data_IF_102519000520
#
_entry.id   IF_102519000520
#
_cell.length_a   1.000
_cell.length_b   1.000
_cell.length_c   1.000
_cell.angle_alpha   90.00
_cell.angle_beta   90.00
_cell.angle_gamma   90.00
#
_symmetry.space_group_name_H-M   'P 1'
#
loop_
_entity.id
_entity.type
_entity.pdbx_description
1 polymer ?
#
# COMPACT_ATOMS: atom_id res chain seq x y z
N UNK A 1 2.34 -29.73 -3.02
CA UNK A 1 2.91 -28.39 -2.03
C UNK A 1 2.23 -27.14 -2.19
N UNK A 2 1.30 -26.75 -3.10
CA UNK A 2 0.89 -25.34 -3.50
C UNK A 2 -0.54 -25.45 -2.65
N UNK A 3 -1.26 -27.00 -2.47
CA UNK A 3 -2.75 -26.91 -1.32
C UNK A 3 -2.14 -27.21 0.10
N UNK A 4 -1.43 -27.46 0.40
CA UNK A 4 -0.77 -27.61 2.05
C UNK A 4 -0.87 -26.25 2.90
N UNK A 5 -0.35 -25.18 1.84
CA UNK A 5 -0.29 -23.90 2.08
C UNK A 5 -1.12 -22.70 2.62
N UNK A 6 -1.75 -23.29 1.47
CA UNK A 6 -3.43 -22.71 1.14
C UNK A 6 -4.03 -23.23 2.38
N UNK A 7 -4.02 -24.46 2.80
CA UNK A 7 -5.05 -24.58 4.11
C UNK A 7 -4.20 -24.44 5.69
N UNK A 8 -2.93 -23.97 5.28
CA UNK A 8 -2.74 -23.62 6.62
C UNK A 8 -2.79 -22.01 7.15
N UNK A 9 -2.95 -21.29 5.87
CA UNK A 9 -3.49 -19.61 5.87
C UNK A 9 -4.70 -19.73 6.50
N UNK A 10 -5.19 -20.28 5.74
CA UNK A 10 -7.12 -20.00 5.74
C UNK A 10 -7.42 -20.57 7.19
N UNK A 11 -6.97 -21.97 7.45
CA UNK A 11 -7.24 -22.76 9.04
C UNK A 11 -6.93 -21.07 10.23
N UNK A 12 -5.35 -21.20 9.70
CA UNK A 12 -5.01 -20.09 11.13
C UNK A 12 -5.78 -18.88 11.12
N UNK A 13 -6.28 -18.56 10.39
CA UNK A 13 -8.04 -17.15 10.49
C UNK A 13 -8.85 -17.45 10.45
N UNK A 14 -9.50 -18.61 10.50
CA UNK A 14 -10.68 -19.02 10.17
C UNK A 14 -11.11 -19.84 11.87
N UNK A 15 -9.83 -20.49 12.29
CA UNK A 15 -10.25 -21.17 13.75
C UNK A 15 -10.40 -20.43 14.89
N UNK A 16 -10.05 -19.24 15.22
CA UNK A 16 -9.57 -18.45 15.94
C UNK A 16 -10.46 -17.23 15.99
N UNK A 17 -11.16 -16.95 14.48
CA UNK A 17 -12.30 -16.16 14.61
C UNK A 17 -13.74 -16.79 14.63
N UNK A 18 -14.19 -18.10 14.53
CA UNK A 18 -14.95 -19.26 14.32
C UNK A 18 -15.20 -19.32 16.38
N UNK A 19 -13.84 -20.11 16.93
CA UNK A 19 -14.14 -20.18 18.16
C UNK A 19 -14.32 -18.76 18.88
N UNK A 20 -13.88 -17.36 18.68
CA UNK A 20 -14.26 -16.54 19.30
C UNK A 20 -16.21 -16.27 18.74
N UNK A 21 -16.28 -16.39 17.70
CA UNK A 21 -17.80 -16.20 17.46
C UNK A 21 -18.43 -17.46 18.38
N UNK A 22 -18.24 -18.15 18.47
CA UNK A 22 -18.84 -19.46 19.72
C UNK A 22 -18.57 -19.16 21.03
N UNK A 23 -17.74 -18.50 21.78
CA UNK A 23 -17.93 -18.20 22.63
C UNK A 23 -18.34 -17.23 23.14
N UNK A 24 -18.77 -15.70 21.93
CA UNK A 24 -19.51 -15.12 22.41
C UNK A 24 -20.83 -15.27 22.48
N UNK A 25 -21.65 -16.24 21.52
CA UNK A 25 -22.55 -16.44 21.48
C UNK A 25 -22.85 -17.42 22.93
N UNK A 26 -21.86 -18.17 23.62
CA UNK A 26 -21.77 -19.57 24.79
C UNK A 26 -21.86 -17.92 25.82
N UNK A 27 -21.62 -17.39 25.66
CA UNK A 27 -21.41 -15.88 26.96
C UNK A 27 -22.62 -14.92 26.56
N UNK A 28 -23.43 -14.87 25.63
CA UNK A 28 -24.06 -14.58 25.42
C UNK A 28 -25.73 -15.41 26.27
N UNK A 29 -25.95 -16.48 26.11
CA UNK A 29 -26.99 -17.52 26.21
C UNK A 29 -26.15 -17.42 27.68
N UNK A 30 -25.54 -17.73 28.05
CA UNK A 30 -25.52 -17.73 29.61
C UNK A 30 -25.81 -16.09 30.04
N UNK A 31 -25.47 -15.53 29.60
CA UNK A 31 -26.55 -14.18 30.47
C UNK A 31 -28.09 -14.14 30.35
N UNK A 32 -28.18 -14.70 29.29
CA UNK A 32 -29.94 -14.90 28.57
C UNK A 32 -30.34 -15.70 29.81
N UNK A 33 -29.80 -16.79 29.98
CA UNK A 33 -30.69 -18.02 31.25
C UNK A 33 -30.44 -17.07 32.29
N UNK A 34 -29.34 -16.67 32.80
CA UNK A 34 -29.28 -16.21 33.96
C UNK A 34 -30.57 -14.53 34.19
N UNK A 35 -30.37 -14.01 33.41
CA UNK A 35 -31.24 -12.52 33.50
C UNK A 35 -32.83 -13.16 33.33
N UNK A 36 -33.34 -13.98 32.62
CA UNK A 36 -34.40 -14.78 32.71
C UNK A 36 -34.57 -15.48 34.28
N UNK A 37 -33.85 -16.01 34.58
CA UNK A 37 -33.92 -16.96 36.40
C UNK A 37 -34.13 -15.75 37.08
N UNK A 38 -33.37 -14.44 37.26
CA UNK A 38 -33.66 -13.51 37.82
C UNK A 38 -34.86 -12.69 37.66
N UNK A 39 -35.69 -12.26 36.57
CA UNK A 39 -36.92 -11.91 36.36
C UNK A 39 -37.99 -13.36 36.83
N UNK A 40 -38.04 -14.38 36.48
CA UNK A 40 -38.92 -15.30 37.14
C UNK A 40 -38.69 -15.43 38.69
N UNK A 41 -37.56 -15.29 39.23
CA UNK A 41 -37.39 -14.99 40.95
C UNK A 41 -38.18 -13.80 41.40
N UNK A 42 -38.32 -12.58 40.52
CA UNK A 42 -38.58 -11.59 41.00
C UNK A 42 -40.26 -11.58 40.97
N UNK A 43 -40.40 -12.05 39.48
CA UNK A 43 -42.07 -12.27 39.41
C UNK A 43 -42.72 -13.35 40.56
N UNK A 44 -42.43 -14.21 40.79
CA UNK A 44 -42.34 -14.98 41.54
C UNK A 44 -42.79 -14.57 43.42
N UNK A 45 -41.98 -13.82 43.61
CA UNK A 45 -41.78 -12.54 45.09
C UNK A 45 -42.48 -11.85 44.80
N UNK A 46 -42.83 -10.81 44.00
CA UNK A 46 -44.06 -10.17 43.74
C UNK A 46 -45.66 -10.61 43.40
N UNK A 47 -45.61 -11.67 43.04
CA UNK A 47 -46.85 -12.79 42.94
C UNK A 47 -47.02 -13.05 44.55
N UNK A 48 -46.20 -13.74 45.11
CA UNK A 48 -46.63 -14.19 46.95
C UNK A 48 -46.73 -12.38 47.42
N UNK A 49 -45.45 -11.55 47.52
CA UNK A 49 -45.92 -10.79 48.19
C UNK A 49 -47.68 -10.18 47.86
N UNK A 50 -48.22 -10.07 46.69
CA UNK A 50 -49.31 -9.39 46.44
C UNK A 50 -50.39 -10.34 46.99
N UNK A 51 -50.61 -11.75 46.79
CA UNK A 51 -50.95 -12.59 47.36
C UNK A 51 -51.68 -12.55 48.80
N UNK A 52 -50.39 -12.19 49.93
CA UNK A 52 -50.57 -11.92 51.38
C UNK A 52 -51.52 -10.83 51.61
N UNK A 53 -50.95 -9.82 50.52
CA UNK A 53 -51.73 -8.33 50.77
C UNK A 53 -52.68 -8.38 51.13
N UNK A 54 -53.23 -9.51 49.74
CA UNK A 54 -54.63 -9.50 49.39
C UNK A 54 -55.50 -9.69 50.42
N UNK A 55 -54.98 -10.54 50.99
CA UNK A 55 -55.80 -11.91 51.96
C UNK A 55 -55.67 -10.81 53.63
N UNK A 56 -54.79 -10.24 53.66
CA UNK A 56 -54.68 -9.24 54.93
C UNK A 56 -55.65 -7.95 54.46
N UNK A 57 -55.77 -7.41 53.38
CA UNK A 57 -56.48 -6.44 52.96
C UNK A 57 -58.01 -7.02 53.31
N UNK A 58 -58.27 -8.09 52.75
CA UNK A 58 -59.68 -8.54 52.46
C UNK A 58 -60.16 -8.81 54.24
N UNK A 59 -59.03 -9.35 54.80
CA UNK A 59 -59.56 -9.77 56.36
C UNK A 59 -59.45 -8.22 57.42
N UNK A 60 -58.48 -6.83 56.86
CA UNK A 60 -59.04 -5.92 57.53
C UNK A 60 -60.49 -4.80 57.08
N UNK A 61 -60.89 -5.76 55.89
CA UNK A 61 -62.48 -4.89 55.24
C UNK A 61 -63.22 -6.11 56.20
N UNK A 62 -63.08 -6.54 56.43
CA UNK A 62 -64.23 -8.08 57.18
C UNK A 62 -64.64 -8.75 56.73
N UNK A 63 -64.12 -8.94 55.31
CA UNK A 63 -64.17 -10.40 54.53
C UNK A 63 -63.89 -11.97 54.89
N UNK A 64 -65.05 -12.89 54.74
CA UNK A 64 -64.97 -13.91 55.45
C UNK A 64 -63.26 -14.46 54.71
N UNK A 65 -62.48 -14.89 55.10
CA UNK A 65 -60.96 -15.54 54.84
C UNK A 65 -61.07 -16.79 54.44
N UNK A 66 -61.70 -17.62 54.57
CA UNK A 66 -62.00 -19.06 53.90
C UNK A 66 -62.32 -18.49 52.03
N UNK A 67 -63.14 -17.99 52.06
CA UNK A 67 -63.81 -17.35 50.71
C UNK A 67 -62.80 -16.98 50.25
N UNK A 68 -61.96 -15.50 50.29
CA UNK A 68 -61.43 -15.15 50.17
C UNK A 68 -60.02 -16.02 49.49
N UNK A 69 -59.51 -16.99 50.46
CA UNK A 69 -58.30 -18.25 50.09
C UNK A 69 -59.21 -18.56 48.57
N UNK A 70 -60.29 -19.36 48.93
CA UNK A 70 -60.88 -19.90 47.90
C UNK A 70 -61.20 -19.10 46.12
N UNK A 71 -61.28 -18.18 46.69
CA UNK A 71 -61.73 -17.32 45.39
C UNK A 71 -60.05 -16.96 44.74
N UNK A 72 -58.99 -16.88 45.27
CA UNK A 72 -57.63 -16.63 45.26
C UNK A 72 -57.02 -17.84 44.59
N UNK A 73 -57.41 -19.01 45.02
CA UNK A 73 -57.24 -20.50 44.98
C UNK A 73 -57.73 -20.56 43.83
N UNK A 74 -59.05 -20.13 42.70
CA UNK A 74 -59.72 -20.35 41.99
C UNK A 74 -59.03 -19.14 40.69
N UNK A 75 -58.44 -18.27 41.06
CA UNK A 75 -58.20 -17.36 39.53
C UNK A 75 -56.61 -17.81 39.53
N UNK A 76 -55.82 -18.66 40.57
CA UNK A 76 -54.26 -19.56 40.45
C UNK A 76 -54.90 -20.75 39.47
N UNK A 77 -55.79 -21.57 39.70
CA UNK A 77 -55.72 -22.85 39.48
C UNK A 77 -56.06 -22.88 37.60
N UNK A 78 -56.70 -21.47 37.68
CA UNK A 78 -56.68 -21.33 35.92
C UNK A 78 -55.96 -20.94 34.88
N UNK A 79 -54.14 -20.44 35.82
CA UNK A 79 -53.23 -19.88 35.26
C UNK A 79 -52.28 -21.59 35.29
N UNK A 80 -51.45 -21.30 34.22
CA UNK A 80 -50.77 -22.58 34.18
C UNK A 80 -49.17 -22.60 35.15
N UNK A 81 -49.35 -22.16 36.37
CA UNK A 81 -48.59 -21.64 37.32
C UNK A 81 -48.92 -22.45 38.14
N UNK A 82 -47.70 -22.90 38.95
CA UNK A 82 -47.39 -23.82 40.19
C UNK A 82 -48.23 -23.42 40.83
N UNK A 83 -48.71 -24.44 41.94
CA UNK A 83 -50.20 -24.10 42.45
C UNK A 83 -49.31 -23.68 44.20
N UNK A 84 -50.23 -22.44 44.19
CA UNK A 84 -50.02 -22.03 45.19
C UNK A 84 -50.64 -22.18 46.71
N UNK A 85 -50.08 -22.12 47.27
CA UNK A 85 -50.46 -22.66 49.02
C UNK A 85 -50.53 -21.17 49.81
N UNK A 86 -52.11 -20.92 50.62
CA UNK A 86 -52.20 -19.77 51.29
C UNK A 86 -52.89 -20.45 52.73
N UNK A 87 -52.04 -20.05 53.45
CA UNK A 87 -52.63 -20.40 54.71
C UNK A 87 -52.51 -19.38 56.51
N UNK A 88 -53.85 -18.76 56.82
CA UNK A 88 -53.75 -17.63 57.75
C UNK A 88 -54.15 -18.75 58.85
N UNK A 89 -53.39 -18.24 59.83
CA UNK A 89 -53.87 -18.27 61.21
C UNK A 89 -54.07 -17.37 62.55
N UNK A 90 -55.00 -17.60 62.94
CA UNK A 90 -54.74 -16.64 64.29
C UNK A 90 -53.77 -16.30 65.27
N UNK A 91 -53.73 -15.66 66.41
CA UNK A 91 -52.97 -15.31 66.88
C UNK A 91 -52.68 -16.63 68.22
N UNK A 92 -53.73 -17.32 67.83
CA UNK A 92 -53.47 -18.35 68.92
C UNK A 92 -53.05 -19.80 68.30
N UNK A 93 -52.46 -19.27 66.73
CA UNK A 93 -51.85 -20.57 66.18
C UNK A 93 -52.64 -21.74 65.56
N UNK A 94 -54.27 -21.11 65.59
CA UNK A 94 -54.85 -21.42 65.21
C UNK A 94 -55.37 -21.86 63.63
N UNK A 95 -55.58 -22.57 62.59
CA UNK A 95 -55.87 -22.25 61.28
C UNK A 95 -57.02 -21.73 61.19
N UNK A 96 -56.85 -20.32 60.66
CA UNK A 96 -58.48 -20.05 60.39
C UNK A 96 -59.27 -20.35 58.98
N UNK A 97 -58.12 -20.49 57.76
CA UNK A 97 -58.47 -20.26 56.28
C UNK A 97 -56.89 -21.22 56.17
N UNK A 98 -57.52 -22.15 55.00
CA UNK A 98 -56.45 -22.99 54.02
C UNK A 98 -56.40 -23.09 52.40
N UNK A 99 -56.13 -23.27 51.90
CA UNK A 99 -55.97 -24.10 50.42
C UNK A 99 -55.09 -25.28 50.60
N UNK A 100 -55.88 -26.90 50.66
CA UNK A 100 -55.54 -27.72 50.96
C UNK A 100 -54.75 -28.53 49.28
N UNK A 101 -54.72 -27.60 48.16
CA UNK A 101 -54.63 -28.16 47.40
C UNK A 101 -53.13 -28.42 46.62
N UNK A 102 -52.11 -28.45 47.60
CA UNK A 102 -50.64 -28.27 47.30
C UNK A 102 -50.15 -29.70 48.18
N UNK A 103 -48.85 -30.17 47.79
CA UNK A 103 -47.98 -30.66 48.56
C UNK A 103 -47.41 -30.42 49.66
N UNK A 104 -47.40 -29.15 49.56
CA UNK A 104 -46.37 -28.12 50.92
C UNK A 104 -47.16 -28.31 51.67
N UNK A 105 -46.56 -28.78 52.70
CA UNK A 105 -47.29 -29.22 54.37
C UNK A 105 -46.69 -28.14 54.84
N UNK A 106 -47.21 -27.36 55.37
CA UNK A 106 -46.49 -26.59 57.02
C UNK A 106 -46.88 -26.68 58.37
N UNK A 107 -46.88 -28.25 58.27
CA UNK A 107 -47.22 -29.06 59.33
C UNK A 107 -46.05 -30.23 59.52
N UNK A 108 -45.24 -29.82 60.66
CA UNK A 108 -44.52 -31.35 60.98
C UNK A 108 -45.73 -32.70 61.12
N UNK A 109 -44.79 -33.98 60.94
CA UNK A 109 -45.67 -35.01 60.87
C UNK A 109 -46.57 -34.90 62.17
N UNK A 110 -46.10 -34.42 63.23
CA UNK A 110 -46.67 -34.24 64.61
C UNK A 110 -48.19 -33.26 64.53
N UNK A 111 -48.24 -32.37 63.51
CA UNK A 111 -49.71 -31.71 63.60
C UNK A 111 -49.02 -30.41 64.21
N UNK A 112 -47.60 -30.54 64.85
CA UNK A 112 -47.01 -29.01 65.53
C UNK A 112 -46.80 -28.00 64.39
N UNK A 113 -46.67 -26.90 64.64
CA UNK A 113 -46.44 -26.17 63.10
C UNK A 113 -44.40 -26.29 63.38
N UNK A 114 -44.07 -26.33 61.85
CA UNK A 114 -42.74 -26.36 62.26
C UNK A 114 -42.17 -25.44 62.91
N UNK A 115 -40.36 -25.73 63.65
CA UNK A 115 -40.07 -24.80 64.08
C UNK A 115 -39.38 -23.58 62.94
N UNK A 116 -39.67 -23.80 61.91
CA UNK A 116 -39.22 -22.60 60.92
C UNK A 116 -40.03 -21.81 61.03
N UNK A 117 -41.11 -22.42 60.56
CA UNK A 117 -42.46 -21.16 60.36
C UNK A 117 -42.71 -20.46 61.74
N UNK A 118 -42.45 -21.33 63.14
CA UNK A 118 -42.45 -20.41 63.98
C UNK A 118 -41.32 -19.53 64.60
N UNK A 119 -40.01 -19.67 63.60
CA UNK A 119 -39.20 -18.49 63.25
C UNK A 119 -39.69 -17.48 62.59
N UNK A 120 -40.60 -17.65 61.41
CA UNK A 120 -41.67 -16.63 60.85
C UNK A 120 -42.19 -15.74 61.20
N UNK A 121 -42.82 -16.74 62.24
CA UNK A 121 -43.44 -16.18 63.14
C UNK A 121 -43.23 -14.93 64.40
N UNK A 122 -42.17 -15.71 64.66
CA UNK A 122 -41.63 -14.34 66.06
C UNK A 122 -40.72 -13.34 65.62
N UNK A 123 -40.70 -13.20 64.42
CA UNK A 123 -40.02 -12.19 64.63
C UNK A 123 -39.19 -11.03 62.82
N UNK A 124 -39.76 -11.48 62.28
CA UNK A 124 -39.30 -10.98 60.76
C UNK A 124 -40.36 -10.17 60.35
N UNK A 125 -39.48 -9.13 59.84
CA UNK A 125 -40.00 -7.90 58.55
C UNK A 125 -41.07 -8.47 57.26
N UNK A 126 -42.37 -7.89 57.25
CA UNK A 126 -43.72 -8.49 57.53
C UNK A 126 -43.49 -8.66 55.51
N UNK A 127 -41.81 -8.20 54.79
CA UNK A 127 -42.09 -7.98 53.33
C UNK A 127 -41.05 -8.57 52.48
N UNK A 128 -40.59 -9.55 53.43
CA UNK A 128 -39.49 -10.39 52.77
C UNK A 128 -39.54 -11.77 52.27
N UNK A 129 -39.40 -12.26 51.14
CA UNK A 129 -39.83 -13.33 50.55
C UNK A 129 -38.42 -14.73 50.98
N UNK A 130 -38.63 -15.58 51.71
CA UNK A 130 -37.87 -16.59 52.22
C UNK A 130 -37.34 -17.49 51.26
N UNK A 131 -36.21 -18.07 51.10
CA UNK A 131 -36.11 -19.74 50.00
C UNK A 131 -35.91 -20.80 51.30
N UNK A 132 -36.85 -21.70 51.21
CA UNK A 132 -36.50 -23.18 52.04
C UNK A 132 -36.79 -23.81 51.77
N UNK A 133 -35.81 -24.85 51.80
CA UNK A 133 -36.05 -26.50 51.48
C UNK A 133 -36.74 -27.22 52.54
N UNK A 134 -37.89 -27.98 52.13
CA UNK A 134 -39.11 -28.80 53.00
C UNK A 134 -39.43 -30.10 52.23
N UNK A 135 -39.12 -31.48 53.16
CA UNK A 135 -39.32 -32.39 52.36
C UNK A 135 -38.53 -32.65 51.07
N UNK A 136 -37.32 -32.42 50.42
CA UNK A 136 -36.81 -32.64 49.34
C UNK A 136 -36.89 -31.38 48.50
N UNK A 137 -38.08 -30.33 48.48
CA UNK A 137 -38.42 -29.53 47.91
C UNK A 137 -38.11 -27.93 48.29
N UNK A 138 -37.48 -27.09 47.00
CA UNK A 138 -37.32 -26.34 47.61
C UNK A 138 -38.97 -25.26 47.66
N UNK A 139 -38.84 -24.56 47.90
CA UNK A 139 -40.06 -23.24 48.21
C UNK A 139 -39.76 -21.99 48.48
N UNK A 140 -40.28 -21.06 47.69
CA UNK A 140 -40.31 -19.77 48.29
C UNK A 140 -41.40 -19.17 49.32
N UNK A 141 -41.36 -18.80 50.60
CA UNK A 141 -42.22 -18.71 51.32
C UNK A 141 -42.66 -17.08 51.45
N UNK A 142 -43.80 -16.46 51.97
CA UNK A 142 -44.01 -14.86 51.86
C UNK A 142 -44.77 -15.03 53.53
N UNK A 143 -44.66 -14.36 54.51
CA UNK A 143 -45.68 -14.49 55.70
C UNK A 143 -45.86 -12.29 56.02
N UNK A 144 -47.20 -12.77 56.07
CA UNK A 144 -47.60 -11.23 57.01
C UNK A 144 -49.05 -10.98 57.21
N UNK A 145 -48.73 -10.31 58.83
CA UNK A 145 -49.10 -10.26 60.00
C UNK A 145 -50.32 -8.87 59.80
N UNK A 146 -51.17 -9.16 59.99
CA UNK A 146 -52.28 -8.02 59.93
C UNK A 146 -51.93 -6.83 60.94
N UNK A 147 -52.68 -5.45 60.59
CA UNK A 147 -52.07 -4.48 62.08
C UNK A 147 -52.51 -4.51 63.11
N UNK A 148 -53.96 -4.97 63.47
CA UNK A 148 -54.09 -5.77 64.79
C UNK A 148 -53.16 -6.73 65.22
N UNK A 149 -52.23 -7.28 64.63
CA UNK A 149 -51.78 -8.53 64.95
C UNK A 149 -52.55 -9.97 65.42
N UNK A 150 -53.95 -9.87 64.76
CA UNK A 150 -54.79 -11.01 64.88
C UNK A 150 -54.60 -11.94 64.13
N UNK A 151 -53.92 -12.20 62.92
CA UNK A 151 -53.54 -12.93 61.76
C UNK A 151 -52.55 -12.72 60.88
N UNK A 152 -52.14 -13.51 60.65
CA UNK A 152 -50.59 -14.66 59.84
C UNK A 152 -51.30 -15.00 58.60
N UNK A 153 -50.83 -14.44 57.27
CA UNK A 153 -51.15 -15.17 56.27
C UNK A 153 -49.48 -15.60 55.90
N UNK A 154 -49.83 -16.94 55.35
CA UNK A 154 -48.30 -17.28 54.88
C UNK A 154 -48.91 -18.02 53.64
N UNK A 155 -48.27 -17.68 52.24
CA UNK A 155 -48.05 -17.87 51.09
C UNK A 155 -47.20 -18.89 50.24
N UNK A 156 -46.91 -19.82 50.26
CA UNK A 156 -45.69 -20.84 49.40
C UNK A 156 -46.00 -21.13 47.81
N UNK A 157 -45.01 -21.15 47.39
CA UNK A 157 -44.83 -21.59 46.01
C UNK A 157 -43.61 -22.55 46.08
N UNK A 158 -44.13 -23.81 45.57
CA UNK A 158 -42.87 -24.28 45.27
C UNK A 158 -41.53 -23.76 44.19
N UNK A 159 -40.58 -23.81 44.45
CA UNK A 159 -39.90 -23.45 43.65
C UNK A 159 -38.55 -23.95 43.19
N UNK A 160 -38.60 -25.02 41.97
CA UNK A 160 -37.30 -25.49 41.88
C UNK A 160 -35.98 -24.89 41.14
N UNK A 161 -34.94 -24.52 41.30
CA UNK A 161 -33.42 -23.89 41.47
C UNK A 161 -32.85 -24.60 39.93
N UNK A 162 -33.62 -25.52 39.61
CA UNK A 162 -32.42 -26.80 38.92
C UNK A 162 -32.88 -26.01 37.73
N UNK A 163 -31.74 -26.06 37.08
CA UNK A 163 -31.47 -25.25 35.70
C UNK A 163 -31.68 -25.96 34.44
N UNK A 164 -32.01 -27.39 34.81
CA UNK A 164 -32.88 -27.96 33.58
C UNK A 164 -34.11 -27.38 32.88
N UNK A 165 -35.06 -26.80 34.16
CA UNK A 165 -36.15 -26.33 33.87
C UNK A 165 -36.21 -25.00 33.09
N UNK A 166 -35.55 -23.96 33.14
CA UNK A 166 -35.00 -23.40 32.12
C UNK A 166 -34.43 -23.28 30.93
N UNK A 167 -34.27 -24.89 30.78
CA UNK A 167 -33.79 -25.17 29.39
C UNK A 167 -34.88 -25.71 28.25
N UNK A 168 -36.44 -25.46 29.54
CA UNK A 168 -37.60 -25.82 28.35
C UNK A 168 -38.34 -24.53 27.58
N UNK A 169 -37.32 -23.86 27.69
CA UNK A 169 -37.20 -22.58 26.44
C UNK A 169 -37.49 -23.37 25.21
N UNK A 170 -38.87 -23.15 24.76
CA UNK A 170 -39.22 -24.13 23.72
C UNK A 170 -38.28 -24.52 22.31
N UNK A 171 -37.99 -25.71 22.38
CA UNK A 171 -36.64 -26.26 21.70
C UNK A 171 -36.32 -25.58 20.52
N UNK A 172 -37.39 -24.77 19.80
CA UNK A 172 -37.59 -24.07 18.47
C UNK A 172 -36.43 -22.99 18.48
N UNK A 173 -36.33 -22.38 19.76
CA UNK A 173 -34.92 -21.09 19.96
C UNK A 173 -34.18 -21.32 20.15
N UNK A 174 -33.41 -22.65 20.62
CA UNK A 174 -32.53 -23.37 20.57
C UNK A 174 -32.05 -23.78 19.11
N UNK A 175 -32.76 -24.31 18.20
CA UNK A 175 -32.74 -24.59 17.39
C UNK A 175 -32.74 -23.46 16.30
N UNK A 176 -33.26 -22.46 16.50
CA UNK A 176 -32.48 -21.11 15.53
C UNK A 176 -31.59 -20.17 15.94
N UNK A 177 -30.99 -20.41 17.09
CA UNK A 177 -29.69 -19.93 17.64
C UNK A 177 -28.56 -20.67 16.94
N UNK A 178 -28.61 -22.28 17.15
CA UNK A 178 -28.05 -23.22 16.54
C UNK A 178 -27.85 -22.85 14.84
N UNK A 179 -28.31 -22.98 14.28
CA UNK A 179 -28.92 -21.97 12.53
C UNK A 179 -28.30 -21.13 12.58
N UNK A 180 -27.97 -19.97 13.37
CA UNK A 180 -27.91 -18.53 13.02
C UNK A 180 -26.40 -19.06 13.12
N UNK A 181 -25.79 -19.50 14.48
CA UNK A 181 -24.24 -19.89 14.53
C UNK A 181 -23.68 -20.60 13.27
N UNK A 182 -24.09 -21.43 12.58
CA UNK A 182 -24.01 -22.40 11.46
C UNK A 182 -24.01 -20.91 10.19
N UNK A 183 -24.93 -20.50 10.39
CA UNK A 183 -24.79 -19.21 9.04
C UNK A 183 -23.88 -18.41 8.85
N UNK A 184 -23.35 -18.33 10.39
CA UNK A 184 -22.54 -16.95 10.70
C UNK A 184 -21.24 -17.75 10.39
N UNK A 185 -20.58 -19.04 11.03
CA UNK A 185 -19.59 -19.34 10.36
C UNK A 185 -19.37 -19.64 9.40
N UNK A 186 -20.95 -20.27 8.50
CA UNK A 186 -20.27 -20.46 6.79
C UNK A 186 -20.11 -18.72 6.24
N UNK A 187 -20.30 -18.21 6.73
CA UNK A 187 -20.39 -16.60 5.93
C UNK A 187 -18.98 -16.36 5.88
N UNK A 188 -18.49 -16.19 7.77
CA UNK A 188 -16.64 -16.23 7.86
C UNK A 188 -15.66 -17.01 7.32
N UNK A 189 -15.93 -18.41 6.91
CA UNK A 189 -15.46 -19.48 5.88
C UNK A 189 -15.23 -18.44 4.73
N UNK A 190 -16.27 -18.64 4.19
CA UNK A 190 -16.81 -18.11 2.39
C UNK A 190 -15.76 -16.71 2.28
N UNK A 191 -15.56 -15.61 3.31
CA UNK A 191 -14.60 -14.51 3.78
C UNK A 191 -13.80 -14.64 3.69
N UNK A 192 -12.97 -15.57 4.70
CA UNK A 192 -11.82 -16.19 5.21
C UNK A 192 -11.02 -16.79 3.34
N UNK A 193 -12.05 -17.33 3.30
CA UNK A 193 -11.45 -18.15 2.05
C UNK A 193 -11.58 -17.07 0.49
N UNK A 194 -11.81 -15.91 0.65
CA UNK A 194 -12.31 -15.00 -0.46
C UNK A 194 -11.09 -14.33 -0.59
N UNK A 195 -10.41 -13.70 0.96
CA UNK A 195 -9.18 -13.07 1.17
C UNK A 195 -8.15 -13.76 0.91
N UNK A 196 -8.08 -15.20 1.16
CA UNK A 196 -7.16 -15.82 1.44
C UNK A 196 -6.45 -16.17 -0.49
N UNK A 197 -7.39 -16.07 -1.20
CA UNK A 197 -7.38 -16.44 -2.79
C UNK A 197 -6.92 -15.29 -3.26
N UNK A 198 -7.36 -13.79 -2.72
CA UNK A 198 -6.39 -12.69 -3.76
C UNK A 198 -5.31 -12.62 -3.13
N UNK A 199 -4.74 -12.92 -1.91
CA UNK A 199 -3.58 -12.74 -1.65
C UNK A 199 -3.11 -13.88 -1.65
N UNK A 200 -3.02 -15.06 -1.86
CA UNK A 200 -2.37 -16.17 -2.56
C UNK A 200 -2.22 -15.92 -4.29
N UNK A 201 -3.11 -15.29 -4.92
CA UNK A 201 -3.06 -14.94 -6.36
C UNK A 201 -1.62 -13.30 -6.32
N UNK A 202 -1.93 -12.33 -5.82
CA UNK A 202 -0.99 -11.38 -5.34
C UNK A 202 1.08 -11.74 -5.42
N UNK A 203 0.61 -12.91 -3.88
CA UNK A 203 2.08 -13.71 -4.02
C UNK A 203 2.66 -14.16 -5.15
N UNK A 204 1.80 -15.09 -5.65
CA UNK A 204 2.30 -16.38 -7.29
C UNK A 204 2.82 -14.75 -8.39
N UNK A 205 1.42 -13.75 -8.16
CA UNK A 205 2.59 -12.56 -9.16
C UNK A 205 3.64 -12.33 -8.86
N UNK A 206 3.93 -11.73 -7.60
CA UNK A 206 5.39 -11.36 -7.22
C UNK A 206 6.09 -12.17 -7.31
N UNK A 207 5.66 -13.66 -7.10
CA UNK A 207 6.87 -14.52 -7.40
C UNK A 207 7.39 -15.13 -8.68
N UNK A 208 6.36 -15.06 -9.67
CA UNK A 208 6.45 -15.06 -11.44
C UNK A 208 7.40 -13.51 -11.38
N UNK A 209 6.98 -12.56 -11.19
CA UNK A 209 7.66 -11.02 -11.52
C UNK A 209 9.29 -11.20 -10.89
N UNK A 210 9.68 -11.99 -10.03
CA UNK A 210 10.74 -11.93 -9.32
C UNK A 210 11.89 -13.27 -9.85
N UNK A 211 10.84 -13.97 -10.13
CA UNK A 211 11.77 -15.20 -11.14
C UNK A 211 11.18 -14.92 -12.91
N UNK A 212 11.05 -13.46 -13.19
CA UNK A 212 11.68 -13.20 -14.90
C UNK A 212 10.11 -13.86 -15.60
N UNK A 213 9.53 -14.99 -15.43
CA UNK A 213 8.21 -15.42 -15.61
C UNK A 213 6.59 -14.69 -15.89
N UNK A 214 7.11 -13.63 -16.19
CA UNK A 214 5.45 -13.27 -16.72
C UNK A 214 4.90 -13.13 -17.52
N UNK A 215 3.35 -13.82 -17.48
CA UNK A 215 3.27 -14.38 -18.80
C UNK A 215 2.86 -12.81 -19.94
N UNK A 216 2.89 -12.57 -20.96
CA UNK A 216 2.89 -11.08 -21.82
C UNK A 216 1.19 -10.60 -21.75
N UNK A 217 0.49 -11.63 -21.75
CA UNK A 217 -0.77 -11.38 -21.62
C UNK A 217 -1.60 -11.55 -20.41
N UNK A 218 -1.15 -11.11 -18.85
CA UNK A 218 -1.88 -11.18 -18.07
C UNK A 218 -3.12 -9.61 -18.19
N UNK A 219 -4.00 -10.00 -18.27
CA UNK A 219 -5.01 -8.89 -18.20
C UNK A 219 -5.34 -8.05 -16.95
N UNK A 220 -5.54 -7.31 -16.60
CA UNK A 220 -6.22 -6.33 -15.69
C UNK A 220 -7.24 -6.38 -15.27
N UNK A 221 -8.39 -7.27 -16.08
CA UNK A 221 -9.38 -8.03 -15.49
C UNK A 221 -9.63 -9.07 -14.89
N UNK A 222 -8.68 -9.95 -14.64
CA UNK A 222 -8.12 -10.77 -14.03
C UNK A 222 -8.18 -10.54 -12.35
N UNK A 223 -7.74 -9.16 -12.00
CA UNK A 223 -7.68 -9.00 -10.43
C UNK A 223 -9.27 -8.55 -9.83
N UNK A 224 -9.12 -8.97 -8.49
CA UNK A 224 -10.37 -8.32 -8.00
C UNK A 224 -10.39 -7.01 -7.89
N UNK A 225 -12.12 -6.29 -7.65
CA UNK A 225 -11.94 -4.89 -7.62
C UNK A 225 -12.04 -4.75 -6.26
N UNK A 226 -10.91 -4.60 -5.41
CA UNK A 226 -10.45 -4.66 -3.87
C UNK A 226 -9.33 -4.17 -3.90
N UNK A 227 -8.34 -3.29 -3.00
CA UNK A 227 -7.40 -2.57 -2.72
C UNK A 227 -6.11 -3.81 -3.14
N UNK A 228 -6.44 -5.21 -2.85
CA UNK A 228 -5.31 -6.26 -3.48
C UNK A 228 -5.09 -6.14 -5.04
N UNK A 229 -7.06 -6.24 -5.36
CA UNK A 229 -6.51 -6.02 -6.71
C UNK A 229 -6.08 -4.71 -7.35
N UNK A 230 -6.15 -3.76 -6.80
CA UNK A 230 -5.32 -2.59 -7.24
C UNK A 230 -3.72 -2.27 -7.08
N UNK A 231 -3.48 -2.95 -5.70
CA UNK A 231 -1.92 -3.55 -5.84
C UNK A 231 -1.47 -4.21 -6.98
N UNK A 232 -1.93 -5.66 -7.02
CA UNK A 232 -1.67 -6.44 -8.33
C UNK A 232 -1.67 -5.50 -9.72
N UNK A 233 -2.39 -4.42 -9.94
CA UNK A 233 -2.02 -4.21 -11.46
C UNK A 233 -1.27 -3.05 -11.36
N UNK A 234 -1.42 -2.13 -10.12
CA UNK A 234 -0.06 -1.41 -9.71
C UNK A 234 1.37 -2.15 -10.03
N UNK A 235 1.53 -3.47 -9.39
CA UNK A 235 2.92 -4.10 -9.46
C UNK A 235 2.87 -4.71 -11.11
N UNK A 236 1.92 -5.23 -11.86
CA UNK A 236 1.98 -5.45 -12.83
C UNK A 236 2.36 -4.13 -13.64
N UNK A 237 2.18 -3.09 -13.65
CA UNK A 237 1.93 -1.78 -14.48
C UNK A 237 3.81 -1.37 -13.93
N UNK A 238 4.17 -1.25 -13.12
CA UNK A 238 5.72 -0.79 -13.08
C UNK A 238 6.38 -2.44 -13.28
N UNK A 239 6.32 -3.45 -13.42
CA UNK A 239 7.28 -3.86 -14.09
C UNK A 239 7.26 -4.34 -15.46
N UNK A 240 6.20 -4.10 -16.39
CA UNK A 240 5.86 -3.41 -17.71
C UNK A 240 6.63 -2.09 -17.69
N UNK A 241 6.55 -1.41 -17.50
CA UNK A 241 7.31 0.03 -17.28
C UNK A 241 8.90 -0.55 -17.36
N UNK A 242 9.16 -1.17 -16.27
CA UNK A 242 10.87 -1.56 -16.06
C UNK A 242 11.04 -2.60 -17.27
N UNK A 243 10.67 -3.61 -17.66
CA UNK A 243 10.84 -4.50 -19.00
C UNK A 243 10.91 -2.99 -20.05
N UNK A 244 10.19 -2.30 -20.49
CA UNK A 244 10.04 -1.55 -21.28
C UNK A 244 11.15 -0.59 -21.15
N UNK A 245 11.53 -0.05 -20.08
CA UNK A 245 13.02 0.84 -19.91
C UNK A 245 14.75 -0.32 -20.43
N UNK A 246 14.26 -1.65 -19.95
CA UNK A 246 15.33 -2.20 -19.97
C UNK A 246 15.33 -2.61 -21.44
N UNK A 247 14.42 -3.04 -22.39
CA UNK A 247 14.26 -3.20 -23.85
C UNK A 247 15.17 -1.97 -24.76
N UNK A 248 14.64 -0.75 -24.32
CA UNK A 248 14.67 0.50 -24.86
C UNK A 248 16.44 0.83 -24.66
N UNK A 249 16.43 0.44 -22.96
CA UNK A 249 18.28 0.44 -22.95
C UNK A 249 18.87 -0.58 -23.76
N UNK A 250 18.81 -2.02 -23.93
CA UNK A 250 19.59 -2.91 -24.40
C UNK A 250 19.13 -2.56 -26.08
N UNK A 251 17.70 -2.23 -27.19
CA UNK A 251 17.83 -1.54 -28.36
C UNK A 251 19.24 0.08 -28.45
N UNK A 252 19.21 0.63 -27.50
CA UNK A 252 20.02 1.95 -27.37
C UNK A 252 21.49 1.26 -28.03
N UNK A 253 21.97 0.48 -27.06
CA UNK A 253 23.10 -0.13 -26.82
C UNK A 253 23.78 -1.03 -27.97
N UNK A 254 22.39 -1.80 -28.46
CA UNK A 254 22.94 -2.41 -29.94
C UNK A 254 22.89 -1.27 -30.84
N UNK A 255 22.26 -0.36 -31.01
CA UNK A 255 22.22 0.27 -31.92
C UNK A 255 23.53 1.47 -32.01
N UNK A 256 24.18 1.80 -31.11
CA UNK A 256 25.57 2.29 -30.88
C UNK A 256 26.51 1.61 -31.02
N UNK A 257 26.55 0.22 -30.73
CA UNK A 257 27.50 -1.25 -31.41
C UNK A 257 27.29 -1.30 -32.74
N UNK A 258 26.42 -0.98 -33.30
CA UNK A 258 26.17 -1.06 -34.89
C UNK A 258 26.88 0.41 -35.40
N UNK A 259 26.73 1.13 -35.03
CA UNK A 259 26.62 2.42 -35.88
C UNK A 259 28.06 2.48 -35.71
N UNK A 260 28.64 2.60 -33.82
CA UNK A 260 30.45 2.38 -34.00
C UNK A 260 31.00 1.32 -35.13
N UNK A 261 30.65 0.09 -35.16
CA UNK A 261 31.40 -0.93 -35.80
C UNK A 261 31.11 -0.37 -37.39
N UNK A 262 30.08 0.51 -37.90
CA UNK A 262 29.97 0.89 -39.19
C UNK A 262 31.30 1.85 -39.20
N UNK A 263 31.42 2.68 -38.28
CA UNK A 263 32.25 4.03 -38.54
C UNK A 263 33.62 3.93 -38.10
N UNK A 264 34.09 2.51 -37.72
CA UNK A 264 35.30 2.18 -37.38
C UNK A 264 36.18 1.45 -39.00
N UNK A 265 35.19 0.70 -39.23
CA UNK A 265 35.68 -0.05 -40.36
C UNK A 265 35.46 0.56 -41.78
N UNK A 266 35.18 1.67 -42.32
CA UNK A 266 35.28 2.66 -43.01
C UNK A 266 36.71 3.24 -42.97
N UNK A 267 37.38 3.91 -42.28
CA UNK A 267 38.18 4.29 -42.43
C UNK A 267 39.90 3.08 -42.18
N UNK A 268 39.34 2.21 -41.91
CA UNK A 268 40.06 0.26 -41.76
C UNK A 268 40.18 0.18 -42.98
N UNK A 269 38.81 -0.07 -43.98
CA UNK A 269 38.87 -0.05 -45.60
C UNK A 269 39.97 0.93 -46.02
N UNK A 270 39.76 2.13 -46.24
CA UNK A 270 40.67 2.78 -46.45
C UNK A 270 41.52 3.00 -46.10
N UNK A 271 42.55 2.68 -45.44
CA UNK A 271 43.95 2.71 -44.62
C UNK A 271 44.00 1.22 -45.31
N UNK A 272 43.34 0.28 -45.32
CA UNK A 272 44.14 -1.19 -46.15
C UNK A 272 43.88 -1.21 -47.47
N UNK A 273 42.75 -0.32 -48.06
CA UNK A 273 43.42 0.04 -49.87
C UNK A 273 44.46 0.69 -50.56
N UNK A 274 44.79 1.84 -49.52
CA UNK A 274 45.85 2.55 -49.91
C UNK A 274 47.10 1.35 -49.14
N UNK A 275 47.71 0.59 -48.60
CA UNK A 275 48.43 0.08 -47.91
C UNK A 275 48.38 -1.51 -49.38
N UNK A 276 47.14 -2.10 -49.69
CA UNK A 276 46.95 -2.94 -50.84
C UNK A 276 47.64 -2.50 -52.11
N UNK A 277 47.14 -0.99 -52.31
CA UNK A 277 47.88 -0.33 -53.13
C UNK A 277 48.87 -0.12 -53.75
N UNK A 278 49.77 0.08 -52.65
CA UNK A 278 51.35 0.34 -52.42
C UNK A 278 52.07 -0.85 -52.58
N UNK A 279 51.37 -1.63 -51.55
CA UNK A 279 52.43 -3.39 -51.72
C UNK A 279 52.25 -4.00 -53.42
N UNK A 280 50.91 -3.19 -54.19
CA UNK A 280 50.96 -4.35 -55.29
C UNK A 280 51.14 -3.44 -56.81
N UNK A 281 52.10 -2.30 -56.22
CA UNK A 281 53.22 -1.88 -57.25
C UNK A 281 54.05 -1.23 -56.69
N UNK A 282 55.06 -1.82 -57.58
CA UNK A 282 56.52 -1.84 -57.20
C UNK A 282 56.79 -0.95 -58.17
N UNK A 283 56.67 -0.35 -59.00
CA UNK A 283 56.94 0.89 -59.95
C UNK A 283 56.23 1.97 -59.87
N UNK A 284 55.26 1.66 -58.76
CA UNK A 284 54.86 3.57 -58.33
C UNK A 284 55.39 3.99 -57.91
N UNK A 285 55.02 5.92 -58.77
CA UNK A 285 55.98 6.81 -58.62
C UNK A 285 56.39 7.36 -57.62
N UNK A 286 57.34 7.91 -56.67
CA UNK A 286 57.00 8.20 -55.05
C UNK A 286 56.21 9.02 -54.60
N UNK A 287 56.02 10.16 -55.93
CA UNK A 287 55.19 11.01 -55.46
C UNK A 287 54.04 10.84 -54.99
N UNK A 288 52.89 9.72 -55.63
CA UNK A 288 51.85 8.95 -55.54
C UNK A 288 52.01 8.03 -53.91
N UNK A 289 52.82 7.12 -54.42
CA UNK A 289 53.79 6.55 -52.92
C UNK A 289 53.26 7.72 -51.27
N UNK A 290 53.94 8.41 -51.74
CA UNK A 290 53.98 9.03 -50.36
C UNK A 290 52.48 10.15 -50.28
N UNK A 291 51.72 10.42 -51.33
CA UNK A 291 50.28 11.13 -51.60
C UNK A 291 49.72 9.49 -50.66
N UNK A 292 49.26 8.92 -51.24
CA UNK A 292 48.85 6.91 -50.42
C UNK A 292 49.49 6.93 -48.84
N UNK A 293 50.36 6.77 -48.55
CA UNK A 293 50.80 7.11 -46.91
C UNK A 293 50.26 8.24 -46.44
N UNK A 294 50.40 9.60 -46.98
CA UNK A 294 49.88 10.77 -46.12
C UNK A 294 48.52 10.88 -45.83
N UNK A 295 47.65 9.45 -46.95
CA UNK A 295 46.46 9.31 -46.77
C UNK A 295 45.93 8.40 -46.04
N UNK A 296 46.41 7.48 -45.76
CA UNK A 296 46.41 6.06 -44.70
C UNK A 296 46.65 6.89 -43.22
N UNK A 297 47.76 7.51 -43.20
CA UNK A 297 48.26 8.61 -42.32
C UNK A 297 47.04 9.06 -41.25
N UNK A 298 46.10 10.51 -42.47
CA UNK A 298 45.53 10.97 -42.06
C UNK A 298 44.19 10.19 -41.51
N UNK A 299 44.08 8.65 -42.36
CA UNK A 299 42.74 7.93 -41.52
C UNK A 299 42.93 7.50 -40.41
N UNK A 300 44.39 6.87 -40.37
CA UNK A 300 44.59 6.82 -38.83
C UNK A 300 44.73 7.72 -37.66
N UNK A 301 44.80 8.56 -38.06
CA UNK A 301 44.24 10.08 -36.85
C UNK A 301 43.20 9.97 -36.57
N UNK A 302 42.69 10.39 -37.42
CA UNK A 302 40.82 10.19 -37.65
C UNK A 302 40.45 8.48 -37.00
N UNK A 303 40.97 7.64 -36.83
CA UNK A 303 40.77 6.51 -36.35
C UNK A 303 40.85 6.54 -35.05
N UNK A 304 42.16 7.13 -34.40
CA UNK A 304 42.50 7.23 -33.25
C UNK A 304 41.21 8.56 -32.34
N UNK A 305 41.48 9.45 -33.21
CA UNK A 305 40.41 10.45 -32.56
C UNK A 305 38.87 10.50 -32.25
N UNK A 306 38.31 8.88 -33.44
CA UNK A 306 36.87 8.29 -33.40
C UNK A 306 36.99 7.41 -31.95
N UNK A 307 37.96 6.73 -31.63
CA UNK A 307 38.05 5.68 -30.13
C UNK A 307 37.97 6.47 -29.44
N UNK A 308 38.89 7.54 -29.32
CA UNK A 308 39.30 8.47 -27.67
C UNK A 308 37.60 8.92 -27.98
N UNK A 309 36.62 9.70 -28.40
CA UNK A 309 36.05 10.03 -28.39
C UNK A 309 34.86 8.94 -27.96
N UNK A 310 34.69 7.94 -28.82
CA UNK A 310 33.57 6.72 -28.35
C UNK A 310 34.14 6.31 -26.61
N UNK A 311 35.11 6.60 -26.70
CA UNK A 311 35.70 5.50 -25.20
C UNK A 311 35.22 7.20 -24.06
N UNK A 312 35.30 8.03 -24.37
CA UNK A 312 34.73 8.98 -24.10
C UNK A 312 33.27 9.16 -23.35
N UNK A 313 32.57 8.62 -24.73
CA UNK A 313 30.79 9.03 -24.66
C UNK A 313 30.73 7.56 -23.70
N UNK A 314 31.56 6.02 -23.79
CA UNK A 314 31.04 5.33 -23.22
C UNK A 314 31.40 5.44 -21.44
N UNK A 315 32.64 6.39 -21.40
CA UNK A 315 32.79 6.77 -19.73
C UNK A 315 31.76 7.50 -18.86
N UNK A 316 31.14 8.75 -19.83
CA UNK A 316 30.21 9.33 -19.34
C UNK A 316 28.69 8.33 -19.30
N UNK A 317 28.30 7.89 -19.92
CA UNK A 317 26.93 6.87 -20.34
C UNK A 317 26.99 5.88 -18.72
N UNK A 318 28.00 5.41 -18.56
CA UNK A 318 28.53 4.27 -17.22
C UNK A 318 28.62 5.01 -15.78
N UNK A 319 29.13 5.96 -15.89
CA UNK A 319 29.93 6.96 -14.40
C UNK A 319 29.57 8.30 -14.43
N UNK A 320 28.87 8.72 -15.51
CA UNK A 320 28.29 10.38 -15.14
C UNK A 320 27.91 10.85 -13.96
N UNK A 321 27.41 9.80 -12.55
CA UNK A 321 27.27 9.87 -11.67
C UNK A 321 27.95 9.98 -10.61
N UNK A 322 29.47 9.48 -11.19
CA UNK A 322 31.02 9.89 -10.77
C UNK A 322 31.80 10.68 -10.65
N UNK A 323 31.41 11.69 -11.98
CA UNK A 323 32.34 12.95 -11.94
C UNK A 323 33.09 13.98 -10.95
N UNK A 324 34.20 14.03 -10.00
CA UNK A 324 33.88 14.71 -9.50
C UNK A 324 34.50 16.48 -10.04
N UNK A 325 33.53 17.06 -9.81
CA UNK A 325 33.91 18.63 -10.21
C UNK A 325 33.89 19.36 -8.68
N UNK A 326 34.83 20.34 -9.46
CA UNK A 326 35.28 21.56 -8.78
C UNK A 326 34.70 22.92 -9.47
N UNK A 327 34.86 24.07 -7.81
CA UNK A 327 34.67 25.08 -8.39
C UNK A 327 35.72 25.71 -9.64
N UNK A 328 35.91 25.98 -11.10
CA UNK A 328 36.28 26.50 -11.78
C UNK A 328 36.37 27.77 -12.05
N UNK A 329 36.88 28.62 -12.95
CA UNK A 329 36.81 29.98 -13.19
C UNK A 329 36.62 29.95 -14.48
N UNK A 330 35.43 30.08 -15.10
CA UNK A 330 34.91 30.00 -16.41
C UNK A 330 35.54 30.79 -17.60
N UNK A 331 35.67 31.99 -16.96
CA UNK A 331 36.51 33.45 -17.55
C UNK A 331 37.75 32.68 -17.92
N UNK A 332 38.50 32.78 -16.94
CA UNK A 332 40.04 32.40 -17.03
C UNK A 332 40.07 31.18 -17.67
N UNK A 333 39.23 29.75 -18.00
CA UNK A 333 39.32 29.14 -18.78
C UNK A 333 39.51 29.26 -20.00
N UNK A 334 37.64 30.34 -20.13
CA UNK A 334 37.20 30.56 -21.80
C UNK A 334 39.03 31.53 -22.87
N UNK A 335 39.61 32.65 -21.98
CA UNK A 335 40.68 33.23 -22.20
C UNK A 335 41.64 32.35 -22.54
N UNK A 336 41.95 31.29 -22.09
CA UNK A 336 43.09 30.02 -22.24
C UNK A 336 42.32 29.43 -24.03
N UNK A 337 41.16 28.88 -23.85
CA UNK A 337 41.16 28.60 -25.35
C UNK A 337 40.79 29.28 -26.24
N UNK A 338 40.88 31.10 -25.78
CA UNK A 338 40.74 31.86 -27.05
C UNK A 338 41.99 31.78 -27.59
N UNK A 339 43.13 31.83 -26.44
CA UNK A 339 44.45 31.65 -26.67
C UNK A 339 45.18 30.37 -27.64
N UNK A 340 44.17 29.23 -26.88
CA UNK A 340 45.02 27.80 -27.86
C UNK A 340 44.17 27.95 -29.27
N UNK A 341 42.42 28.78 -30.14
CA UNK A 341 42.26 29.00 -31.17
C UNK A 341 43.19 29.74 -31.60
N UNK A 342 43.67 30.79 -31.52
CA UNK A 342 44.86 31.61 -32.02
C UNK A 342 46.01 31.19 -32.21
N UNK A 343 46.76 30.33 -31.42
CA UNK A 343 47.93 29.54 -31.64
C UNK A 343 48.10 28.27 -32.53
N UNK A 344 46.90 27.45 -32.32
CA UNK A 344 46.53 25.94 -32.89
C UNK A 344 45.93 26.07 -34.34
N UNK A 345 45.37 27.70 -35.29
CA UNK A 345 44.87 27.84 -35.96
C UNK A 345 43.87 27.29 -36.28
N UNK A 346 42.91 26.82 -35.54
CA UNK A 346 41.52 25.76 -35.02
C UNK A 346 40.78 26.29 -35.36
N UNK A 347 40.15 27.80 -36.15
CA UNK A 347 39.17 28.42 -36.90
C UNK A 347 40.09 29.51 -37.56
N UNK A 348 40.28 29.15 -38.19
CA UNK A 348 41.39 30.23 -39.15
C UNK A 348 40.27 30.62 -40.06
N UNK A 349 40.06 32.31 -40.35
CA UNK A 349 38.84 33.16 -40.83
C UNK A 349 37.87 33.53 -39.88
N UNK A 350 37.46 32.57 -38.33
CA UNK A 350 36.69 33.76 -37.77
C UNK A 350 36.89 34.14 -36.55
N UNK A 351 36.55 35.12 -35.95
CA UNK A 351 36.50 35.52 -34.79
C UNK A 351 35.80 34.93 -33.76
N UNK A 352 36.01 34.87 -32.58
CA UNK A 352 35.58 33.82 -31.37
C UNK A 352 35.91 34.97 -30.23
N UNK A 353 34.30 35.51 -30.30
CA UNK A 353 34.31 36.74 -28.72
C UNK A 353 33.59 36.13 -27.66
N UNK A 354 33.78 36.84 -26.73
CA UNK A 354 33.17 35.75 -25.51
C UNK A 354 32.70 37.11 -24.40
N UNK A 355 31.49 36.82 -23.78
CA UNK A 355 31.21 37.77 -22.58
C UNK A 355 30.87 37.25 -21.29
N UNK A 356 31.49 37.16 -20.68
CA UNK A 356 31.62 36.46 -19.50
C UNK A 356 31.51 37.30 -17.67
N UNK A 357 30.88 37.65 -17.03
CA UNK A 357 31.30 38.19 -15.74
C UNK A 357 32.71 37.57 -15.24
N UNK A 358 33.09 38.51 -14.60
CA UNK A 358 34.28 38.58 -13.74
C UNK A 358 34.59 37.25 -12.78
N UNK A 359 33.29 36.98 -12.31
CA UNK A 359 32.62 36.43 -11.21
C UNK A 359 31.81 34.76 -10.95
N UNK A 360 31.86 34.39 -12.36
CA UNK A 360 31.16 33.37 -13.16
C UNK A 360 32.29 32.00 -12.41
N UNK A 361 31.77 31.44 -11.63
CA UNK A 361 32.76 30.19 -10.89
C UNK A 361 31.39 29.42 -11.38
N UNK A 362 31.74 27.79 -11.89
CA UNK A 362 31.24 26.89 -12.01
C UNK A 362 31.30 26.27 -11.31
N UNK A 363 30.31 24.75 -11.07
CA UNK A 363 30.84 23.60 -10.42
C UNK A 363 30.66 22.55 -12.16
N UNK A 364 32.33 22.16 -11.92
CA UNK A 364 32.14 21.32 -12.98
C UNK A 364 34.02 20.18 -13.25
N UNK A 365 34.06 20.04 -14.46
CA UNK A 365 35.15 19.00 -14.17
C UNK A 365 35.93 19.82 -15.58
N UNK A 366 36.89 20.98 -15.11
CA UNK A 366 37.71 21.73 -16.37
C UNK A 366 37.86 20.76 -17.70
N UNK A 367 38.76 19.76 -17.81
CA UNK A 367 39.07 19.20 -18.60
C UNK A 367 37.91 18.73 -19.73
N UNK A 368 37.00 18.24 -19.17
CA UNK A 368 35.76 18.19 -19.78
C UNK A 368 35.37 18.93 -20.40
N UNK A 369 34.62 20.22 -19.49
CA UNK A 369 34.07 21.19 -20.05
C UNK A 369 35.24 22.01 -21.12
N UNK A 370 36.16 22.00 -21.00
CA UNK A 370 37.17 22.46 -22.45
C UNK A 370 36.95 21.61 -23.41
N UNK A 371 36.49 20.16 -23.13
CA UNK A 371 36.64 19.63 -24.50
C UNK A 371 34.92 19.79 -25.08
N UNK A 372 34.06 20.18 -24.24
CA UNK A 372 32.83 20.45 -24.35
C UNK A 372 32.66 21.80 -25.12
N UNK A 373 33.28 22.86 -25.19
CA UNK A 373 33.93 24.36 -25.56
C UNK A 373 34.50 24.14 -26.95
N UNK A 374 35.49 22.98 -27.04
CA UNK A 374 36.14 22.95 -28.48
C UNK A 374 35.48 22.41 -29.32
N UNK A 375 34.54 21.07 -28.59
CA UNK A 375 33.96 20.44 -29.79
C UNK A 375 32.96 21.53 -30.81
N UNK A 376 31.97 22.26 -29.73
CA UNK A 376 31.45 23.67 -30.13
C UNK A 376 32.36 24.40 -30.98
N UNK A 377 33.19 25.06 -30.66
CA UNK A 377 33.98 25.83 -31.68
C UNK A 377 34.83 24.99 -33.04
N UNK A 378 35.45 23.56 -32.90
CA UNK A 378 35.08 23.15 -34.01
C UNK A 378 34.29 22.81 -34.82
N UNK A 379 33.01 22.55 -34.50
CA UNK A 379 31.55 22.12 -35.00
C UNK A 379 31.20 23.42 -35.73
N UNK A 380 31.40 24.96 -35.41
CA UNK A 380 31.22 26.31 -35.81
C UNK A 380 32.20 26.64 -37.18
N UNK A 381 33.60 26.04 -36.63
CA UNK A 381 35.02 26.29 -37.63
C UNK A 381 34.46 25.12 -38.86
N UNK A 382 34.41 24.16 -38.77
CA UNK A 382 33.67 23.42 -40.29
C UNK A 382 32.94 23.14 -40.61
N UNK A 383 31.83 23.73 -39.82
CA UNK A 383 30.59 23.09 -40.63
C UNK A 383 29.15 24.84 -40.88
N UNK A 384 29.50 25.60 -40.12
CA UNK A 384 28.86 27.14 -40.14
C UNK A 384 28.90 27.32 -41.63
N UNK A 385 30.19 27.49 -41.66
CA UNK A 385 30.91 28.74 -43.23
C UNK A 385 30.10 29.84 -42.76
N UNK A 386 30.49 30.33 -41.07
CA UNK A 386 30.39 31.94 -40.79
C UNK A 386 31.88 32.54 -40.56
N UNK A 387 31.88 33.68 -40.15
CA UNK A 387 32.80 34.16 -40.17
C UNK A 387 33.24 34.72 -38.40
N UNK A 388 32.27 34.71 -37.32
CA UNK A 388 32.00 34.67 -36.13
C UNK A 388 31.32 33.76 -35.29
N UNK A 389 31.89 33.63 -33.74
CA UNK A 389 31.38 32.87 -32.74
C UNK A 389 31.42 33.44 -31.63
N UNK A 390 30.27 33.47 -31.02
CA UNK A 390 30.05 34.37 -29.47
C UNK A 390 29.75 33.33 -28.75
N UNK A 391 30.04 33.06 -27.31
CA UNK A 391 29.92 32.47 -26.48
C UNK A 391 29.70 33.40 -25.22
N UNK A 392 28.15 34.00 -24.62
CA UNK A 392 27.22 34.84 -23.76
C UNK A 392 27.14 34.38 -22.65
N UNK A 393 27.50 34.79 -21.38
CA UNK A 393 26.38 34.85 -20.24
C UNK A 393 24.91 35.23 -20.01
N UNK A 394 24.23 34.33 -20.45
CA UNK A 394 22.98 35.36 -20.27
C UNK A 394 22.17 35.67 -18.98
N UNK A 395 22.58 34.84 -17.84
CA UNK A 395 21.81 35.26 -16.46
C UNK A 395 22.11 33.64 -15.45
N UNK A 396 21.86 34.06 -14.29
CA UNK A 396 21.53 32.69 -13.28
C UNK A 396 20.08 32.58 -13.25
N UNK A 397 19.68 31.59 -13.14
CA UNK A 397 18.95 30.83 -12.77
C UNK A 397 18.74 29.58 -12.01
N UNK A 398 18.07 29.67 -10.87
CA UNK A 398 17.88 28.40 -10.23
C UNK A 398 19.26 27.88 -9.91
N UNK A 399 20.14 28.83 -9.25
CA UNK A 399 21.44 28.09 -9.10
C UNK A 399 22.46 27.72 -10.18
N UNK A 400 22.15 27.73 -11.59
CA UNK A 400 22.81 27.65 -12.45
C UNK A 400 22.59 28.66 -13.38
N UNK A 401 24.34 28.80 -13.89
CA UNK A 401 24.52 29.56 -15.01
C UNK A 401 23.70 29.57 -16.59
N UNK A 402 23.35 30.25 -17.11
CA UNK A 402 22.91 30.06 -18.08
C UNK A 402 23.81 30.52 -19.51
N UNK A 403 24.50 30.14 -20.24
CA UNK A 403 25.37 30.64 -21.47
C UNK A 403 24.69 30.44 -22.99
N UNK A 404 25.09 31.13 -23.65
CA UNK A 404 24.46 31.03 -25.24
C UNK A 404 25.84 30.95 -26.39
N UNK A 405 26.18 29.71 -26.89
CA UNK A 405 27.22 29.91 -28.06
C UNK A 405 26.76 30.01 -29.07
N UNK A 406 26.99 30.73 -29.80
CA UNK A 406 26.44 30.94 -31.28
C UNK A 406 27.59 31.37 -32.45
N UNK A 407 26.89 30.78 -33.40
CA UNK A 407 28.11 30.99 -35.04
C UNK A 407 26.94 31.87 -35.82
N UNK A 408 27.34 32.46 -36.88
CA UNK A 408 26.82 33.30 -37.62
C UNK A 408 26.66 32.88 -39.03
N UNK A 409 26.52 31.49 -39.33
CA UNK A 409 26.74 30.50 -40.35
C UNK A 409 25.55 30.32 -40.92
N UNK A 410 25.06 29.46 -42.01
CA UNK A 410 24.11 29.25 -42.32
C UNK A 410 22.64 28.40 -41.30
N UNK A 411 23.22 28.24 -40.40
CA UNK A 411 21.52 27.51 -39.57
C UNK A 411 22.02 25.88 -40.43
N UNK A 412 20.42 25.35 -39.92
CA UNK A 412 20.42 23.81 -40.48
C UNK A 412 19.06 24.07 -40.36
N UNK A 413 18.22 23.06 -41.39
CA UNK A 413 16.89 22.83 -41.47
C UNK A 413 15.95 22.40 -40.62
N UNK A 414 15.08 22.58 -40.19
CA UNK A 414 14.24 22.53 -38.58
C UNK A 414 14.20 20.98 -38.35
N UNK A 415 14.22 20.40 -39.38
CA UNK A 415 14.06 18.64 -39.26
C UNK A 415 15.64 18.28 -38.33
N UNK A 416 16.22 18.78 -38.87
CA UNK A 416 17.63 18.15 -38.33
C UNK A 416 17.94 18.27 -37.03
N UNK A 417 17.58 19.65 -36.15
CA UNK A 417 17.55 20.24 -35.07
C UNK A 417 17.38 19.10 -34.01
N UNK A 418 16.01 18.54 -34.01
CA UNK A 418 16.29 17.43 -32.64
C UNK A 418 17.18 16.26 -32.92
N UNK A 419 17.69 16.33 -34.18
CA UNK A 419 18.82 15.22 -34.28
C UNK A 419 20.24 15.30 -33.94
N UNK A 420 20.46 16.66 -34.06
CA UNK A 420 21.81 17.10 -33.82
C UNK A 420 22.68 16.35 -32.56
N UNK A 421 22.22 15.99 -31.66
CA UNK A 421 22.53 15.48 -29.96
C UNK A 421 22.57 14.08 -30.52
N UNK A 422 21.97 13.14 -31.58
CA UNK A 422 22.04 11.81 -32.22
C UNK A 422 23.32 11.39 -32.04
N UNK A 423 23.80 10.39 -31.39
CA UNK A 423 25.43 9.41 -32.07
C UNK A 423 25.62 9.50 -33.61
N UNK A 424 26.59 9.87 -33.96
CA UNK A 424 26.88 9.11 -35.67
C UNK A 424 25.81 10.35 -36.50
N UNK A 425 24.74 11.25 -35.85
CA UNK A 425 24.39 11.85 -36.77
C UNK A 425 24.46 12.74 -37.56
N UNK A 426 24.72 12.66 -38.93
CA UNK A 426 24.99 14.05 -39.99
C UNK A 426 23.99 14.25 -40.91
N UNK A 427 24.01 15.21 -41.16
CA UNK A 427 23.28 16.59 -42.28
C UNK A 427 22.93 15.79 -43.90
N UNK A 428 24.52 15.58 -44.04
CA UNK A 428 24.50 15.25 -45.22
C UNK A 428 25.74 13.92 -45.12
N UNK A 429 25.30 12.93 -45.74
CA UNK A 429 25.82 11.07 -45.85
C UNK A 429 26.82 11.07 -46.94
N UNK A 430 26.87 11.95 -47.80
CA UNK A 430 26.96 11.73 -49.40
C UNK A 430 28.25 12.60 -50.02
N UNK A 431 28.59 13.97 -49.31
CA UNK A 431 29.39 14.62 -49.79
C UNK A 431 30.50 15.50 -49.41
N UNK A 432 31.03 15.02 -47.64
CA UNK A 432 31.67 15.35 -47.14
C UNK A 432 32.64 14.21 -45.98
N UNK A 433 33.01 13.42 -47.18
CA UNK A 433 34.00 12.79 -46.83
C UNK A 433 35.30 13.03 -46.34
N UNK A 434 35.54 14.67 -46.97
CA UNK A 434 36.69 15.17 -47.07
C UNK A 434 37.12 15.67 -45.75
N UNK A 435 35.94 16.20 -45.40
CA UNK A 435 35.91 17.35 -43.90
C UNK A 435 35.54 16.33 -42.59
N UNK A 436 35.98 15.41 -42.41
CA UNK A 436 36.33 14.64 -41.54
C UNK A 436 35.15 14.82 -39.73
N UNK A 437 34.35 14.66 -39.98
CA UNK A 437 33.15 15.05 -38.42
C UNK A 437 33.09 13.29 -38.13
N UNK A 438 33.08 13.00 -36.94
CA UNK A 438 32.58 11.90 -36.55
C UNK A 438 31.17 11.78 -36.16
N UNK A 439 30.34 12.61 -36.21
CA UNK A 439 29.06 12.94 -35.72
C UNK A 439 29.17 12.53 -33.98
N UNK A 440 30.31 12.63 -33.33
CA UNK A 440 30.22 12.23 -32.21
C UNK A 440 30.01 13.44 -31.29
N UNK A 441 30.92 14.76 -31.79
CA UNK A 441 31.13 15.59 -30.64
C UNK A 441 29.96 16.71 -30.55
N UNK A 442 29.17 16.67 -30.77
CA UNK A 442 27.62 17.17 -30.48
C UNK A 442 26.98 16.25 -29.07
N UNK A 443 27.17 14.99 -29.92
CA UNK A 443 26.53 14.37 -28.37
C UNK A 443 26.85 14.41 -27.62
N UNK A 444 28.54 14.13 -27.31
CA UNK A 444 29.38 14.41 -26.26
C UNK A 444 29.24 15.78 -25.44
N UNK A 445 29.05 16.44 -26.32
CA UNK A 445 29.03 17.73 -25.45
C UNK A 445 27.73 17.90 -24.54
N UNK A 446 26.47 17.07 -25.14
CA UNK A 446 25.24 16.88 -24.50
C UNK A 446 25.43 16.10 -23.19
N UNK A 447 25.97 14.77 -23.14
CA UNK A 447 26.68 14.20 -22.23
C UNK A 447 27.13 14.57 -21.29
N UNK A 448 28.63 15.48 -21.50
CA UNK A 448 29.22 16.34 -20.47
C UNK A 448 28.33 17.24 -19.95
N UNK A 449 27.45 18.46 -20.38
CA UNK A 449 26.77 19.07 -19.69
C UNK A 449 25.92 18.22 -18.98
N UNK A 450 25.03 17.69 -19.42
CA UNK A 450 24.31 16.64 -18.24
C UNK A 450 24.64 15.84 -17.42
N UNK A 451 26.49 15.27 -17.21
CA UNK A 451 27.10 15.31 -16.42
C UNK A 451 27.64 15.83 -15.38
N UNK A 452 27.48 17.14 -15.44
CA UNK A 452 26.90 18.04 -14.69
C UNK A 452 26.40 18.55 -13.92
N UNK A 453 24.89 18.01 -14.35
CA UNK A 453 23.34 18.38 -13.92
C UNK A 453 23.17 19.46 -14.40
N UNK A 454 23.35 19.77 -15.68
CA UNK A 454 23.31 20.98 -16.55
C UNK A 454 22.19 20.23 -18.23
N UNK A 455 21.50 21.19 -19.07
CA UNK A 455 20.84 21.28 -20.09
C UNK A 455 21.33 21.74 -21.44
N UNK A 456 21.09 21.34 -22.07
CA UNK A 456 21.68 22.31 -23.64
C UNK A 456 20.84 21.80 -24.31
N UNK A 457 20.28 22.87 -25.38
CA UNK A 457 19.52 23.14 -26.36
C UNK A 457 19.95 23.56 -27.83
N UNK A 458 19.28 23.56 -28.93
CA UNK A 458 19.99 23.94 -29.84
C UNK A 458 18.74 24.78 -30.74
N UNK A 459 19.01 25.75 -31.34
CA UNK A 459 18.07 26.42 -32.57
C UNK A 459 18.84 27.27 -33.61
N UNK A 460 18.46 27.77 -34.40
CA UNK A 460 18.79 28.70 -35.40
C UNK A 460 18.89 29.99 -35.29
N UNK A 461 20.09 30.33 -34.85
CA UNK A 461 19.85 32.11 -34.63
C UNK A 461 19.19 33.27 -35.02
N UNK A 462 18.75 33.84 -34.75
CA UNK A 462 18.28 35.32 -35.20
C UNK A 462 18.81 35.71 -36.13
N UNK A 463 20.68 36.03 -36.65
CA UNK A 463 21.75 36.33 -37.37
C UNK A 463 21.98 35.79 -38.08
N UNK A 464 21.21 33.87 -38.34
CA UNK A 464 21.81 32.77 -39.19
C UNK A 464 22.44 31.74 -38.07
N UNK A 465 23.21 31.40 -38.53
CA UNK A 465 24.05 30.04 -38.08
C UNK A 465 23.10 29.08 -36.76
N UNK A 466 23.41 28.88 -36.15
CA UNK A 466 23.19 27.71 -34.59
C UNK A 466 23.29 28.71 -33.56
N UNK A 467 22.63 28.61 -32.19
CA UNK A 467 22.60 29.04 -31.29
C UNK A 467 22.85 28.00 -30.14
N UNK A 468 23.30 27.45 -29.67
CA UNK A 468 23.11 26.57 -28.50
C UNK A 468 23.20 26.98 -26.79
N UNK A 469 22.23 26.80 -26.07
CA UNK A 469 21.67 27.53 -25.37
C UNK A 469 22.00 26.39 -23.86
N UNK A 470 23.05 26.48 -22.79
CA UNK A 470 23.40 25.52 -22.19
C UNK A 470 23.32 25.96 -20.34
N UNK A 471 23.08 25.24 -19.22
CA UNK A 471 23.18 25.25 -18.35
C UNK A 471 24.26 24.98 -17.30
N UNK A 472 25.11 25.31 -16.83
CA UNK A 472 25.98 24.73 -15.68
C UNK A 472 26.09 25.14 -14.00
N UNK A 473 25.62 24.02 -13.18
CA UNK A 473 25.77 24.63 -11.63
C UNK A 473 26.84 25.62 -11.17
N UNK A 474 26.46 25.85 -10.49
CA UNK A 474 26.97 27.46 -9.73
C UNK A 474 27.89 26.85 -8.92
N UNK A 475 29.34 27.45 -8.43
CA UNK A 475 29.95 27.22 -7.93
C UNK A 475 29.46 27.78 -6.61
#
# INVERSE_FOLDING_TARGET
MKTEHFMRLHWRLFTPLVALLWVIIGTCILYFVNHEKDRLKESLENRLLNVNNTVIDAYEQGADLQSTVDFIKLFTDNTTLEPLRITVYDNSGNMVADNPATTISLYSSNGAIDPIMLGLWNGIDNTTVHNMSYNGGKSMICSKISRDMQIHSFAALPYEEEVTDFLSVEPTVWILVIILGIILSVTAYLGVRAICRNVYALRDLAKAISEDRLPENISPRQFSNDELGNVSRDLVALYRDKIHAEQEKIHNEHQIAMSVSHELNTPVGIIKGYLDTILSDDNMPDDIRKRFLERARQNTDRLAELVKDMNMVMRLQENGENITCSPIDFKAMTAHIADDIKLGHIADGMTFEYNIPDDCRLLAHEPLLTNAMLNLIYNAARHSGGSKIVLSWVGRENGRHIFTFSDNGKGVKPEHLPRLFNLFYRIDQGRTRKDGGSGLGLPLVKRIINAFGGDIKVENGPDGGLSFTFSIPSA
#
